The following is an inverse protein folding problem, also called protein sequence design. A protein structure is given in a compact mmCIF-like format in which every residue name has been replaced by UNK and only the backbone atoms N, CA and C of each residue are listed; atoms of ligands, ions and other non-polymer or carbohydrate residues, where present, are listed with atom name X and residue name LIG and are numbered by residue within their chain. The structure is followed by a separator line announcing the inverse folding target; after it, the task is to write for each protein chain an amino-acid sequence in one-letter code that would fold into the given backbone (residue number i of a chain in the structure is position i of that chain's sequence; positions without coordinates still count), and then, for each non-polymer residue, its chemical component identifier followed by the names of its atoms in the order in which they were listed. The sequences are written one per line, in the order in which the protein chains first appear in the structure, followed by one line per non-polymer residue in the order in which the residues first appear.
data_IF_507803876896
#
_entry.id   IF_507803876896
#
_cell.length_a   1.000
_cell.length_b   1.000
_cell.length_c   1.000
_cell.angle_alpha   90.00
_cell.angle_beta   90.00
_cell.angle_gamma   90.00
#
_symmetry.space_group_name_H-M   'P 1'
#
loop_
_entity.id
_entity.type
_entity.pdbx_description
1 polymer ?
#
# COMPACT_ATOMS: atom_id res chain seq x y z
N UNK A 1 -28.07 9.06 7.33
CA UNK A 1 -26.78 8.99 7.78
C UNK A 1 -26.53 7.33 7.14
N UNK A 2 -26.99 7.29 6.00
CA UNK A 2 -26.49 6.00 5.43
C UNK A 2 -25.78 6.04 4.00
N UNK A 3 -25.85 7.21 3.32
CA UNK A 3 -24.29 7.59 2.14
C UNK A 3 -23.53 7.71 2.28
N UNK A 4 -22.94 8.15 3.55
CA UNK A 4 -21.40 8.25 4.46
C UNK A 4 -20.41 7.10 4.69
N UNK A 5 -22.21 5.98 5.06
CA UNK A 5 -20.92 4.87 5.72
C UNK A 5 -20.09 3.99 4.84
N UNK A 6 -20.45 3.84 3.53
CA UNK A 6 -20.12 3.34 2.45
C UNK A 6 -18.82 3.76 2.02
N UNK A 7 -18.90 4.91 1.58
CA UNK A 7 -17.89 5.65 1.39
C UNK A 7 -16.59 5.74 2.61
N UNK A 8 -17.37 5.68 4.00
CA UNK A 8 -16.22 5.38 4.86
C UNK A 8 -15.46 4.35 4.96
N UNK A 9 -16.23 3.12 4.69
CA UNK A 9 -15.67 1.92 4.70
C UNK A 9 -14.90 1.50 3.26
N UNK A 10 -15.13 1.97 2.59
CA UNK A 10 -14.55 1.74 1.67
C UNK A 10 -12.81 2.69 1.43
N UNK A 11 -12.89 3.94 2.03
CA UNK A 11 -11.64 4.84 2.88
C UNK A 11 -10.85 4.26 3.72
N UNK A 12 -11.24 3.62 4.53
CA UNK A 12 -10.75 2.33 5.80
C UNK A 12 -9.79 1.63 4.73
N UNK A 13 -10.55 0.70 4.03
CA UNK A 13 -10.19 -0.65 3.43
C UNK A 13 -9.01 0.23 2.58
N UNK A 14 -9.36 0.49 1.98
CA UNK A 14 -8.39 1.80 0.76
C UNK A 14 -6.86 2.01 1.55
N UNK A 15 -6.82 2.79 2.76
CA UNK A 15 -5.92 3.41 3.53
C UNK A 15 -5.53 1.94 4.22
N UNK A 16 -6.03 1.26 4.43
CA UNK A 16 -5.68 0.29 4.99
C UNK A 16 -4.65 -1.06 4.11
N UNK A 17 -5.00 -0.61 2.66
CA UNK A 17 -4.19 -1.85 1.19
C UNK A 17 -2.97 -1.15 1.44
N UNK A 18 -3.19 0.40 1.33
CA UNK A 18 -2.55 1.18 0.66
C UNK A 18 -0.95 1.60 1.64
N UNK A 19 -1.26 1.89 3.06
CA UNK A 19 -0.24 1.22 3.88
C UNK A 19 0.29 -0.20 4.33
N UNK A 20 -0.57 -1.18 3.92
CA UNK A 20 -0.13 -2.95 3.55
C UNK A 20 0.83 -2.82 2.45
N UNK A 21 0.87 -1.96 1.33
CA UNK A 21 1.46 -2.01 0.16
C UNK A 21 2.61 -1.33 0.24
N UNK A 22 2.80 -0.47 1.37
CA UNK A 22 3.61 0.50 1.63
C UNK A 22 5.13 -0.10 1.97
N UNK A 23 5.12 -1.21 2.80
CA UNK A 23 6.41 -2.21 3.57
C UNK A 23 6.84 -2.58 2.48
N UNK A 24 5.88 -3.42 1.20
CA UNK A 24 6.91 -4.21 0.63
C UNK A 24 7.39 -3.63 -0.59
N UNK A 25 6.71 -2.14 -1.44
CA UNK A 25 7.15 -1.81 -1.81
C UNK A 25 8.49 -0.87 -1.43
N UNK A 26 8.37 -0.69 -0.75
CA UNK A 26 9.63 0.40 -0.01
C UNK A 26 10.65 -0.79 -0.15
N UNK A 27 10.73 -2.11 0.39
CA UNK A 27 11.82 -3.17 0.39
C UNK A 27 12.05 -3.31 -1.21
N UNK A 28 11.01 -3.77 -2.07
CA UNK A 28 11.47 -3.58 -3.42
C UNK A 28 12.44 -2.34 -3.95
N UNK A 29 11.88 -1.10 -3.33
CA UNK A 29 12.97 0.38 -3.67
C UNK A 29 14.04 0.26 -3.61
N UNK A 30 14.37 -0.40 -2.39
CA UNK A 30 15.69 -0.55 -1.47
C UNK A 30 16.39 -1.73 -2.19
N UNK A 31 15.92 -2.40 -2.61
CA UNK A 31 16.38 -3.93 -2.86
C UNK A 31 16.95 -3.04 -5.14
N UNK A 32 16.24 -2.48 -5.47
CA UNK A 32 16.41 -2.10 -6.90
C UNK A 32 17.26 -0.88 -7.06
N UNK A 33 17.14 0.13 -5.94
CA UNK A 33 18.06 1.29 -5.91
C UNK A 33 18.79 1.85 -4.61
N UNK A 34 18.41 1.03 -3.58
CA UNK A 34 19.67 1.42 -2.79
C UNK A 34 19.03 2.29 -1.88
N UNK A 35 17.98 2.99 -2.20
CA UNK A 35 17.23 4.01 -0.87
C UNK A 35 16.10 4.58 -1.76
N UNK A 36 14.63 4.97 -1.03
CA UNK A 36 14.18 5.55 -1.60
C UNK A 36 14.05 7.06 -1.99
N UNK A 37 13.82 7.46 -3.26
CA UNK A 37 13.35 8.31 -3.94
C UNK A 37 12.62 9.16 -3.85
N UNK A 38 12.71 10.51 -3.79
CA UNK A 38 11.65 11.31 -3.15
C UNK A 38 10.78 11.82 -4.36
N UNK A 39 11.14 11.04 -5.90
CA UNK A 39 10.35 11.40 -7.19
C UNK A 39 9.49 10.01 -7.03
N UNK A 40 10.25 8.88 -6.66
CA UNK A 40 9.64 7.71 -7.04
C UNK A 40 8.39 7.23 -5.47
N UNK A 41 8.98 8.06 -4.69
CA UNK A 41 7.56 8.08 -3.25
C UNK A 41 6.60 8.88 -4.30
N UNK A 42 6.75 10.08 -4.95
CA UNK A 42 5.78 10.25 -4.86
C UNK A 42 4.70 10.38 -6.05
N UNK A 43 5.81 9.69 -7.10
CA UNK A 43 4.83 8.78 -7.89
C UNK A 43 3.72 7.85 -7.71
N UNK A 44 4.71 6.98 -6.47
CA UNK A 44 4.06 5.32 -5.96
C UNK A 44 2.96 5.81 -5.20
N UNK A 45 3.17 7.14 -4.43
CA UNK A 45 1.84 7.59 -3.36
C UNK A 45 0.44 8.17 -4.34
N UNK A 46 0.53 9.06 -5.89
CA UNK A 46 0.01 9.59 -6.84
C UNK A 46 -0.68 8.38 -7.44
N UNK A 47 0.06 7.40 -7.57
CA UNK A 47 -0.60 6.36 -8.26
C UNK A 47 -1.97 5.49 -7.46
N UNK A 48 -1.18 5.38 -6.32
CA UNK A 48 -2.15 4.54 -5.30
C UNK A 48 -3.35 5.32 -4.85
N UNK A 49 -3.21 6.92 -4.92
CA UNK A 49 -4.11 7.88 -4.40
C UNK A 49 -4.90 7.65 -5.84
N UNK A 50 -4.34 7.47 -6.83
CA UNK A 50 -5.49 7.34 -7.84
C UNK A 50 -6.01 6.84 -7.90
N UNK A 51 -5.27 5.53 -7.90
CA UNK A 51 -5.84 4.07 -7.87
C UNK A 51 -6.88 3.77 -7.01
N UNK A 52 -7.18 4.29 -5.36
CA UNK A 52 -8.40 4.36 -4.57
C UNK A 52 -9.51 5.67 -5.13
N UNK A 53 -9.03 6.80 -5.89
CA UNK A 53 -10.47 7.56 -6.57
C UNK A 53 -11.21 6.58 -7.34
N UNK A 54 -9.96 6.00 -8.61
CA UNK A 54 -10.83 5.31 -9.45
C UNK A 54 -11.81 4.31 -9.37
N UNK A 55 -11.33 3.94 -8.13
CA UNK A 55 -12.38 2.53 -7.51
C UNK A 55 -13.23 3.05 -6.80
N UNK A 56 -13.53 3.95 -6.04
CA UNK A 56 -14.10 4.88 -5.24
C UNK A 56 -15.73 5.46 -6.19
N UNK A 57 -15.00 6.06 -7.34
CA UNK A 57 -15.66 7.14 -7.87
C UNK A 57 -16.67 5.79 -9.14
N UNK A 58 -16.10 5.06 -9.50
CA UNK A 58 -17.09 4.22 -10.26
C UNK A 58 -17.74 2.92 -9.53
N UNK A 59 -17.18 2.75 -8.25
CA UNK A 59 -18.18 1.73 -7.45
C UNK A 59 -18.95 2.25 -6.41
N UNK A 60 -18.98 3.55 -6.11
CA UNK A 60 -19.64 4.05 -4.74
C UNK A 60 -20.89 5.27 -5.46
N UNK A 61 -21.73 5.42 -5.09
CA UNK A 61 -22.14 4.98 -3.87
C UNK A 61 -22.90 3.12 -4.29
N UNK A 62 -22.54 2.41 -3.33
CA UNK A 62 -23.51 1.46 -2.90
C UNK A 62 -25.00 1.88 -2.63
N UNK A 63 -25.94 0.76 -3.30
CA UNK A 63 -27.37 1.03 -3.13
C UNK A 63 -27.55 1.18 -1.65
N UNK A 64 -28.27 1.96 -0.89
CA UNK A 64 -28.59 1.67 0.75
C UNK A 64 -30.19 0.44 0.81
N UNK A 65 -30.92 0.55 -0.46
CA UNK A 65 -32.02 0.16 -0.92
C UNK A 65 -32.30 -1.48 -1.54
N UNK A 66 -31.62 -2.32 -1.20
CA UNK A 66 -31.47 -3.09 -2.24
C UNK A 66 -33.17 -4.00 -2.47
N UNK A 67 -34.33 -3.63 -2.10
CA UNK A 67 -35.52 -3.65 -2.25
C UNK A 67 -36.01 -2.85 -3.65
N UNK A 68 -35.63 -1.95 -3.46
CA UNK A 68 -35.83 -0.87 -5.02
C UNK A 68 -35.12 -1.04 -5.78
N UNK A 69 -34.35 -1.92 -5.77
CA UNK A 69 -32.86 -2.40 -7.03
C UNK A 69 -33.80 -2.73 -8.58
N UNK A 70 -34.57 -3.89 -8.34
CA UNK A 70 -35.45 -4.80 -8.92
C UNK A 70 -36.53 -4.27 -9.58
N UNK A 71 -36.68 -4.56 -10.90
CA UNK A 71 -36.00 -4.96 -12.25
C UNK A 71 -34.68 -3.70 -11.87
N UNK A 72 -33.52 -3.94 -11.99
CA UNK A 72 -32.33 -2.70 -12.34
C UNK A 72 -32.39 -2.65 -13.79
N UNK A 73 -31.52 -1.41 -14.18
CA UNK A 73 -31.37 -1.56 -15.65
C UNK A 73 -30.90 -1.95 -15.66
N UNK A 74 -31.48 -2.47 -17.70
CA UNK A 74 -31.11 -3.55 -19.00
C UNK A 74 -29.19 -2.81 -19.13
N UNK A 75 -28.58 -3.27 -19.58
CA UNK A 75 -27.54 -3.10 -20.53
C UNK A 75 -27.62 -1.89 -21.62
N UNK A 76 -27.35 -1.10 -21.74
CA UNK A 76 -26.83 0.18 -22.73
C UNK A 76 -25.58 -0.85 -23.73
N UNK A 77 -26.19 -1.14 -24.71
CA UNK A 77 -25.07 -1.73 -26.01
C UNK A 77 -24.98 -1.00 -27.44
N UNK A 78 -25.90 0.07 -27.50
CA UNK A 78 -26.11 1.14 -28.59
C UNK A 78 -24.81 1.74 -28.18
N UNK A 79 -23.77 1.97 -28.73
CA UNK A 79 -22.81 3.16 -29.51
C UNK A 79 -23.41 4.56 -29.47
N UNK A 80 -22.25 5.68 -28.99
CA UNK A 80 -22.38 6.61 -29.38
C UNK A 80 -24.03 7.30 -29.05
N UNK A 81 -24.60 6.90 -27.85
CA UNK A 81 -26.02 7.14 -27.13
C UNK A 81 -25.73 8.56 -26.76
N UNK A 82 -24.15 8.79 -26.30
CA UNK A 82 -23.72 9.64 -25.57
C UNK A 82 -24.38 10.99 -25.84
N UNK A 83 -23.94 10.79 -27.71
CA UNK A 83 -24.43 12.46 -28.11
C UNK A 83 -25.97 12.40 -28.48
N UNK A 84 -26.54 11.64 -28.47
CA UNK A 84 -28.10 12.01 -28.45
C UNK A 84 -28.56 12.61 -26.85
N UNK A 85 -27.75 11.91 -25.80
CA UNK A 85 -28.01 12.80 -24.32
C UNK A 85 -27.60 13.72 -24.34
N UNK A 86 -26.31 14.42 -24.86
CA UNK A 86 -25.77 15.76 -24.77
C UNK A 86 -27.20 16.28 -25.38
N UNK A 87 -27.19 16.16 -26.69
CA UNK A 87 -28.58 17.08 -27.66
C UNK A 87 -30.18 17.23 -26.33
N UNK A 88 -30.40 16.18 -26.02
CA UNK A 88 -31.55 16.03 -25.21
C UNK A 88 -31.32 17.33 -23.77
N UNK A 89 -30.02 17.19 -23.33
CA UNK A 89 -30.01 17.82 -22.03
C UNK A 89 -29.44 19.56 -22.63
N UNK A 90 -29.84 19.73 -23.93
CA UNK A 90 -29.32 20.84 -24.46
C UNK A 90 -28.36 21.57 -25.20
N UNK A 91 -27.60 20.71 -25.46
CA UNK A 91 -26.90 20.33 -26.41
C UNK A 91 -25.52 21.13 -25.78
N UNK A 92 -23.96 21.41 -27.09
CA UNK A 92 -23.11 22.18 -26.58
C UNK A 92 -22.64 23.35 -27.59
N UNK A 93 -22.57 24.45 -26.87
CA UNK A 93 -22.57 25.45 -27.53
C UNK A 93 -21.24 25.91 -27.52
N UNK A 94 -20.25 26.22 -26.64
CA UNK A 94 -18.98 26.49 -26.26
C UNK A 94 -18.64 25.43 -24.81
N UNK A 95 -17.17 26.11 -24.67
CA UNK A 95 -16.76 24.99 -23.68
C UNK A 95 -17.41 25.09 -21.85
N UNK A 96 -17.92 26.34 -21.78
CA UNK A 96 -19.12 26.29 -20.73
C UNK A 96 -19.86 25.59 -20.53
N UNK A 97 -20.86 26.00 -22.07
CA UNK A 97 -21.91 24.71 -22.05
C UNK A 97 -21.50 23.01 -22.01
N UNK A 98 -20.25 22.77 -22.56
CA UNK A 98 -19.63 21.36 -22.26
C UNK A 98 -19.41 20.41 -20.74
N UNK A 99 -19.22 21.84 -20.09
CA UNK A 99 -19.12 21.30 -18.68
C UNK A 99 -20.40 21.46 -17.69
N UNK A 100 -21.58 22.01 -18.35
CA UNK A 100 -22.23 22.16 -17.67
C UNK A 100 -23.61 21.26 -18.35
N UNK A 101 -23.33 20.71 -19.31
CA UNK A 101 -24.02 19.49 -19.62
C UNK A 101 -23.53 18.49 -19.22
N UNK A 102 -24.52 17.39 -18.49
CA UNK A 102 -24.65 16.30 -17.46
C UNK A 102 -24.02 15.55 -18.26
N UNK A 103 -24.35 14.99 -19.68
CA UNK A 103 -23.82 13.54 -20.36
C UNK A 103 -22.66 13.90 -20.72
N UNK A 104 -22.42 15.45 -21.52
CA UNK A 104 -21.36 15.61 -21.38
C UNK A 104 -19.64 15.68 -20.79
N UNK A 105 -20.27 16.18 -19.68
CA UNK A 105 -19.81 16.55 -18.57
C UNK A 105 -18.74 14.70 -17.81
N UNK A 106 -19.96 14.39 -18.14
CA UNK A 106 -19.77 12.68 -17.80
C UNK A 106 -18.82 12.14 -18.80
N UNK A 107 -19.04 11.81 -20.00
CA UNK A 107 -18.11 11.60 -21.05
C UNK A 107 -16.89 12.43 -20.67
N UNK A 108 -17.06 13.14 -20.46
CA UNK A 108 -15.60 13.85 -20.85
C UNK A 108 -14.77 13.09 -19.41
N UNK A 109 -15.44 12.95 -18.03
CA UNK A 109 -15.05 12.85 -17.04
C UNK A 109 -14.61 11.61 -16.97
N UNK A 110 -15.31 10.28 -17.63
CA UNK A 110 -14.49 8.85 -17.93
C UNK A 110 -13.30 9.13 -18.59
N UNK A 111 -13.18 9.90 -19.88
CA UNK A 111 -11.95 10.41 -20.39
C UNK A 111 -10.72 10.96 -19.70
N UNK A 112 -10.96 11.76 -18.89
CA UNK A 112 -10.03 12.29 -17.78
C UNK A 112 -9.54 11.17 -16.67
N UNK A 113 -10.63 10.66 -16.04
CA UNK A 113 -9.95 9.21 -15.44
C UNK A 113 -9.54 8.46 -15.83
N UNK A 114 -9.45 7.62 -16.63
CA UNK A 114 -8.97 6.96 -17.31
C UNK A 114 -7.54 7.31 -18.14
N UNK A 115 -6.93 8.83 -18.58
CA UNK A 115 -5.81 9.14 -18.84
C UNK A 115 -4.57 8.53 -18.30
N UNK A 116 -4.57 8.62 -16.61
CA UNK A 116 -3.51 8.20 -15.47
C UNK A 116 -2.95 6.65 -15.71
N UNK A 117 -4.09 6.01 -16.08
CA UNK A 117 -4.34 4.57 -16.36
C UNK A 117 -3.03 4.54 -17.47
N UNK A 118 -3.16 4.85 -18.41
CA UNK A 118 -2.71 4.77 -19.80
C UNK A 118 -1.56 5.31 -19.70
N UNK A 119 -1.11 6.54 -19.08
CA UNK A 119 0.41 6.57 -18.85
C UNK A 119 1.07 5.34 -17.88
N UNK A 120 0.53 5.48 -16.83
CA UNK A 120 1.08 4.68 -15.61
C UNK A 120 1.28 3.32 -16.57
N UNK A 121 0.65 3.03 -16.86
CA UNK A 121 0.72 1.63 -17.63
C UNK A 121 2.09 1.40 -18.83
N UNK A 122 1.93 2.45 -19.84
CA UNK A 122 3.09 2.60 -20.67
C UNK A 122 4.43 2.87 -19.97
N UNK A 123 4.16 3.47 -19.06
CA UNK A 123 5.46 4.40 -18.11
C UNK A 123 5.57 2.68 -17.41
N UNK A 124 5.14 2.32 -16.66
CA UNK A 124 5.69 0.93 -15.55
C UNK A 124 6.31 -0.52 -16.66
N UNK A 125 5.48 -0.69 -17.66
CA UNK A 125 5.93 -1.80 -18.58
C UNK A 125 6.10 -1.82 -19.71
N UNK A 126 6.05 -0.94 -20.81
CA UNK A 126 6.71 -0.86 -22.21
C UNK A 126 7.65 0.82 -22.38
N UNK A 127 7.64 1.80 -21.77
CA UNK A 127 8.66 2.49 -21.51
C UNK A 127 9.26 3.11 -22.94
N UNK A 128 10.28 1.71 -23.06
CA UNK A 128 11.13 1.99 -24.40
C UNK A 128 10.26 0.88 -25.58
N UNK A 129 9.09 0.81 -25.77
CA UNK A 129 8.54 0.36 -27.00
C UNK A 129 7.20 1.36 -26.97
N UNK A 130 6.89 2.00 -27.80
CA UNK A 130 6.26 3.15 -28.07
C UNK A 130 4.48 2.30 -28.47
N UNK A 131 4.72 1.59 -29.73
CA UNK A 131 3.79 0.72 -30.12
C UNK A 131 2.98 -0.10 -28.98
N UNK A 132 3.96 -0.79 -28.67
CA UNK A 132 3.83 -1.70 -27.38
C UNK A 132 3.01 -0.95 -26.35
N UNK A 133 3.65 -0.70 -25.83
CA UNK A 133 2.86 0.00 -24.72
C UNK A 133 2.00 1.50 -24.51
N UNK A 134 1.94 1.56 -26.43
CA UNK A 134 0.40 2.16 -26.63
C UNK A 134 -1.06 0.88 -26.77
N UNK A 135 -0.78 -0.46 -26.88
CA UNK A 135 -1.42 -1.13 -26.76
C UNK A 135 -1.74 -1.84 -25.64
N UNK A 136 -0.50 -1.80 -24.79
CA UNK A 136 -0.96 -2.16 -23.50
C UNK A 136 -1.48 -1.50 -22.78
N UNK A 137 -1.28 0.03 -22.83
CA UNK A 137 -1.75 0.84 -21.63
C UNK A 137 -3.35 1.42 -22.30
N UNK A 138 -3.90 1.10 -23.56
CA UNK A 138 -5.17 1.01 -24.04
C UNK A 138 -5.95 -0.51 -23.62
N UNK A 139 -4.94 -1.66 -24.08
CA UNK A 139 -5.82 -2.78 -23.39
C UNK A 139 -5.88 -2.74 -21.87
N UNK A 140 -5.07 -2.74 -20.95
CA UNK A 140 -5.66 -2.31 -19.98
C UNK A 140 -6.47 -1.51 -19.32
N UNK A 141 -6.67 -0.66 -20.00
CA UNK A 141 -8.22 0.58 -19.68
C UNK A 141 -8.79 -0.26 -20.10
N UNK A 142 -9.05 -0.10 -21.41
CA UNK A 142 -10.17 -1.50 -21.92
C UNK A 142 -10.62 -2.21 -20.25
N UNK A 143 -9.52 -3.26 -20.29
CA UNK A 143 -9.66 -4.09 -19.40
C UNK A 143 -10.27 -3.83 -18.25
N UNK A 144 -10.10 -2.86 -17.54
CA UNK A 144 -10.42 -1.93 -16.27
C UNK A 144 -11.76 -1.67 -16.51
N UNK A 145 -12.35 -1.09 -17.50
CA UNK A 145 -13.04 -0.48 -17.70
C UNK A 145 -14.64 -1.24 -17.73
N UNK A 146 -14.23 -2.88 -18.71
CA UNK A 146 -15.06 -3.61 -18.62
C UNK A 146 -15.16 -4.46 -17.02
N UNK A 147 -14.11 -4.09 -16.83
CA UNK A 147 -14.16 -5.28 -15.44
C UNK A 147 -15.45 -4.51 -14.41
N UNK A 148 -14.95 -2.54 -14.63
CA UNK A 148 -16.30 -1.94 -14.06
C UNK A 148 -17.47 -2.17 -14.37
N UNK A 149 -17.69 -2.34 -15.55
CA UNK A 149 -18.98 -2.10 -16.05
C UNK A 149 -19.58 -3.84 -16.26
N UNK A 150 -18.59 -5.09 -15.91
CA UNK A 150 -19.33 -6.20 -15.26
C UNK A 150 -19.84 -6.36 -13.46
N UNK A 151 -18.93 -5.30 -12.59
CA UNK A 151 -19.05 -5.57 -11.67
C UNK A 151 -20.65 -4.71 -11.60
N UNK A 152 -20.77 -3.44 -12.32
CA UNK A 152 -22.07 -2.84 -11.54
C UNK A 152 -23.36 -3.64 -12.26
N UNK A 153 -23.03 -3.99 -13.41
CA UNK A 153 -24.11 -5.52 -14.32
C UNK A 153 -24.32 -6.34 -13.53
N UNK A 154 -23.49 -7.25 -12.66
CA UNK A 154 -23.75 -8.36 -12.03
C UNK A 154 -24.35 -7.89 -10.59
N UNK A 155 -24.39 -6.56 -9.95
CA UNK A 155 -24.38 -6.23 -8.86
C UNK A 155 -23.58 -6.48 -7.60
N UNK A 156 -22.46 -6.20 -8.10
CA UNK A 156 -20.82 -6.57 -7.25
C UNK A 156 -20.78 -7.63 -7.07
N UNK A 157 -20.35 -8.36 -7.92
CA UNK A 157 -20.68 -9.64 -8.02
C UNK A 157 -21.66 -10.90 -7.32
N UNK A 158 -22.61 -10.73 -7.71
CA UNK A 158 -24.06 -11.23 -7.32
C UNK A 158 -24.30 -10.58 -5.49
N UNK A 159 -23.51 -9.59 -4.79
CA UNK A 159 -23.72 -9.36 -3.60
C UNK A 159 -24.98 -8.84 -3.60
N UNK A 160 -25.77 -7.97 -4.52
CA UNK A 160 -27.00 -7.24 -4.53
C UNK A 160 -27.54 -8.35 -5.75
N UNK A 161 -29.11 -8.31 -5.44
CA UNK A 161 -29.92 -9.22 -6.09
C UNK A 161 -30.18 -8.91 -7.98
N UNK A 162 -29.99 -7.42 -8.01
CA UNK A 162 -30.12 -6.78 -9.43
C UNK A 162 -29.01 -5.93 -9.68
N UNK A 163 -28.86 -5.59 -10.58
CA UNK A 163 -27.50 -4.37 -10.98
C UNK A 163 -28.35 -2.60 -10.79
N UNK A 164 -26.78 -2.49 -9.87
CA UNK A 164 -27.83 -1.09 -9.16
C UNK A 164 -27.48 0.14 -10.24
N UNK A 165 -26.16 -0.20 -11.01
CA UNK A 165 -25.47 0.78 -12.47
C UNK A 165 -26.03 0.35 -13.57
N UNK A 166 -26.04 1.12 -14.75
CA UNK A 166 -26.40 1.07 -15.89
C UNK A 166 -25.17 0.30 -16.62
N UNK A 167 -25.29 -0.93 -16.93
CA UNK A 167 -23.39 -1.47 -18.31
C UNK A 167 -23.56 -0.40 -19.54
N UNK A 168 -22.91 0.25 -19.55
CA UNK A 168 -23.03 1.21 -20.78
C UNK A 168 -21.50 1.21 -21.38
N UNK A 169 -22.07 0.49 -22.94
CA UNK A 169 -21.57 1.24 -23.90
C UNK A 169 -20.25 1.77 -24.61
N UNK A 170 -20.39 3.20 -23.84
CA UNK A 170 -20.18 4.52 -24.20
C UNK A 170 -19.29 4.80 -22.73
N UNK A 171 -19.25 4.33 -21.61
CA UNK A 171 -18.40 4.00 -21.28
C UNK A 171 -17.14 3.21 -21.14
N UNK A 172 -17.40 2.33 -22.03
CA UNK A 172 -16.23 1.28 -22.39
C UNK A 172 -15.28 2.06 -23.12
N UNK A 173 -15.97 2.88 -24.27
CA UNK A 173 -15.47 3.97 -25.30
C UNK A 173 -14.82 4.90 -24.64
N UNK A 174 -15.32 5.65 -23.58
CA UNK A 174 -14.92 6.70 -23.12
C UNK A 174 -13.38 6.58 -22.44
N UNK A 175 -13.61 5.55 -21.46
CA UNK A 175 -12.36 5.07 -20.80
C UNK A 175 -11.26 4.42 -21.19
N UNK A 176 -11.60 3.67 -22.58
CA UNK A 176 -10.92 3.34 -23.13
C UNK A 176 -10.09 4.38 -24.34
N UNK A 177 -10.86 5.39 -24.60
CA UNK A 177 -9.73 6.17 -24.89
C UNK A 177 -9.19 7.45 -24.29
N UNK A 178 -9.90 7.71 -23.59
CA UNK A 178 -9.21 8.19 -22.39
C UNK A 178 -7.78 7.80 -21.82
N UNK A 179 -7.60 5.95 -21.62
CA UNK A 179 -6.13 5.04 -21.94
C UNK A 179 -5.24 5.54 -22.60
N UNK A 180 -5.95 5.59 -23.87
CA UNK A 180 -5.23 5.58 -25.26
C UNK A 180 -4.49 6.99 -25.12
N UNK A 181 -5.26 8.26 -24.64
CA UNK A 181 -5.04 9.68 -24.66
C UNK A 181 -3.82 9.79 -23.70
N UNK A 182 -4.27 8.79 -22.37
CA UNK A 182 -3.32 8.65 -21.12
C UNK A 182 -1.72 8.28 -21.59
N UNK A 183 -1.77 7.27 -22.54
CA UNK A 183 -0.29 6.75 -22.78
C UNK A 183 0.60 7.75 -24.02
N UNK A 184 -0.25 8.67 -24.63
CA UNK A 184 0.64 9.18 -24.79
C UNK A 184 1.33 10.82 -24.07
N UNK A 185 0.70 10.44 -23.11
CA UNK A 185 0.79 11.44 -21.90
C UNK A 185 2.38 10.81 -20.98
N UNK A 186 2.77 9.41 -21.33
CA UNK A 186 3.20 8.44 -20.43
C UNK A 186 4.82 9.65 -20.72
N UNK A 187 5.72 10.53 -21.27
CA UNK A 187 6.64 10.85 -21.25
C UNK A 187 6.29 11.85 -20.03
N UNK A 188 5.56 12.54 -19.59
CA UNK A 188 5.43 13.01 -18.45
C UNK A 188 5.61 12.80 -16.59
N UNK A 189 4.86 11.27 -17.04
CA UNK A 189 5.18 9.95 -15.98
C UNK A 189 6.63 9.98 -15.86
N UNK A 190 7.16 9.96 -16.79
CA UNK A 190 8.84 9.65 -17.09
C UNK A 190 9.55 10.91 -16.23
N UNK A 191 8.94 12.30 -16.72
CA UNK A 191 9.66 13.43 -16.45
C UNK A 191 9.31 13.59 -14.29
N UNK A 192 8.39 13.02 -14.49
CA UNK A 192 7.92 12.79 -12.69
C UNK A 192 8.86 12.16 -12.29
N UNK A 193 9.02 10.48 -12.65
CA UNK A 193 9.82 10.03 -11.85
C UNK A 193 10.93 10.17 -11.99
N UNK A 194 11.95 10.83 -12.94
CA UNK A 194 13.08 11.32 -12.90
C UNK A 194 13.99 10.47 -13.42
N UNK A 195 14.81 10.55 -14.12
CA UNK A 195 16.12 9.41 -14.55
C UNK A 195 16.34 8.59 -13.65
N UNK A 196 16.24 7.03 -14.21
CA UNK A 196 17.01 6.16 -13.48
C UNK A 196 18.38 5.88 -13.34
N UNK A 197 18.99 7.41 -13.08
CA UNK A 197 20.22 6.92 -12.79
C UNK A 197 20.59 5.39 -11.58
N UNK A 198 20.87 4.74 -12.18
CA UNK A 198 21.66 3.32 -11.92
C UNK A 198 22.34 4.19 -10.86
N UNK A 199 22.08 4.09 -9.11
CA UNK A 199 23.12 3.79 -8.32
C UNK A 199 23.17 2.45 -7.72
N UNK A 200 24.23 2.42 -8.71
CA UNK A 200 24.46 0.55 -8.19
C UNK A 200 23.81 0.34 -6.37
N UNK A 201 23.00 -0.56 -7.13
CA UNK A 201 22.19 -1.36 -5.44
C UNK A 201 23.00 -2.04 -4.65
N UNK A 202 24.11 -2.16 -5.21
CA UNK A 202 25.69 -3.07 -4.31
C UNK A 202 26.22 -1.89 -3.49
N UNK A 203 26.21 -0.69 -3.56
CA UNK A 203 27.19 0.53 -3.10
C UNK A 203 26.69 0.59 -1.52
N UNK A 204 27.42 0.22 -0.08
CA UNK A 204 26.80 0.74 1.00
C UNK A 204 26.43 2.49 0.40
N UNK A 205 25.56 2.35 1.54
CA UNK A 205 24.99 3.90 2.11
C UNK A 205 24.55 4.44 3.39
N UNK A 206 24.98 5.72 4.04
CA UNK A 206 24.99 5.79 5.11
C UNK A 206 23.89 5.36 6.06
N UNK A 207 23.52 5.60 7.14
CA UNK A 207 22.52 5.19 8.00
C UNK A 207 21.93 7.05 8.15
N UNK A 208 20.87 6.90 7.79
CA UNK A 208 20.00 8.13 7.74
C UNK A 208 18.73 8.36 8.81
N UNK A 209 18.33 9.20 9.12
CA UNK A 209 17.25 9.61 10.01
C UNK A 209 15.78 8.82 9.52
N UNK A 210 15.78 8.87 8.35
CA UNK A 210 14.84 8.53 7.30
C UNK A 210 14.53 7.22 6.99
N UNK A 211 15.87 6.88 6.51
CA UNK A 211 15.91 5.36 6.47
C UNK A 211 15.35 4.56 7.84
N UNK A 212 16.20 5.06 8.75
CA UNK A 212 16.50 4.09 10.12
C UNK A 212 14.60 4.60 10.90
N UNK A 213 14.28 5.77 11.01
CA UNK A 213 12.88 6.16 10.95
C UNK A 213 11.65 5.34 10.05
N UNK A 214 11.90 5.03 9.23
CA UNK A 214 11.36 4.07 7.88
C UNK A 214 11.61 2.78 8.39
N UNK A 215 12.39 2.32 8.54
CA UNK A 215 12.55 1.04 9.19
C UNK A 215 11.45 0.59 10.50
N UNK A 216 11.69 1.59 11.22
CA UNK A 216 11.10 1.47 12.69
C UNK A 216 9.23 1.49 12.24
N UNK A 217 9.18 2.60 11.60
CA UNK A 217 7.55 2.61 10.83
C UNK A 217 7.25 0.93 10.16
N UNK A 218 8.27 0.54 9.21
CA UNK A 218 7.53 -0.60 8.75
C UNK A 218 7.76 -2.01 9.56
N UNK A 219 8.29 -1.71 10.75
CA UNK A 219 8.07 -2.76 11.91
C UNK A 219 6.61 -2.25 12.24
N UNK A 220 6.38 -1.36 13.14
CA UNK A 220 5.33 -0.97 13.56
C UNK A 220 4.07 -1.55 12.62
N UNK A 221 4.11 -0.99 11.32
CA UNK A 221 3.24 -1.53 10.17
C UNK A 221 2.57 -2.92 10.21
N UNK A 222 3.85 -3.68 10.03
CA UNK A 222 3.90 -5.02 10.20
C UNK A 222 3.32 -5.80 10.88
N UNK A 223 3.28 -5.45 12.51
CA UNK A 223 2.68 -5.56 13.53
C UNK A 223 1.29 -5.41 13.51
N UNK A 224 1.15 -4.54 13.24
CA UNK A 224 0.08 -3.70 13.59
C UNK A 224 -0.77 -4.50 12.09
N UNK A 225 -0.82 -4.79 11.26
CA UNK A 225 -0.99 -4.95 10.35
C UNK A 225 -1.62 -6.47 10.59
N UNK A 226 -1.17 -7.40 10.73
CA UNK A 226 -0.55 -8.75 10.63
C UNK A 226 -1.66 -8.76 12.21
N UNK A 227 -1.54 -8.37 13.15
CA UNK A 227 -2.01 -8.61 14.17
C UNK A 227 -3.65 -8.16 14.49
N UNK A 228 -3.67 -6.51 13.53
CA UNK A 228 -5.14 -6.17 13.80
C UNK A 228 -6.17 -7.02 12.24
N UNK A 229 -5.65 -7.39 11.18
CA UNK A 229 -6.24 -8.52 10.77
C UNK A 229 -6.63 -9.84 11.49
N UNK A 230 -5.62 -10.27 12.18
CA UNK A 230 -5.88 -11.55 12.69
C UNK A 230 -6.95 -11.31 13.56
N UNK A 231 -6.39 -10.39 14.48
CA UNK A 231 -7.83 -10.01 15.60
C UNK A 231 -8.92 -9.91 14.99
N UNK A 232 -9.17 -9.46 14.36
CA UNK A 232 -10.38 -8.83 13.36
C UNK A 232 -10.90 -10.30 12.64
N UNK A 233 -10.39 -10.60 12.01
CA UNK A 233 -10.68 -12.18 11.25
C UNK A 233 -11.37 -13.27 12.83
N UNK A 234 -10.82 -13.19 13.96
CA UNK A 234 -11.02 -13.73 15.13
C UNK A 234 -12.26 -13.36 15.64
N UNK A 235 -12.98 -11.55 15.88
CA UNK A 235 -13.60 -11.24 16.62
C UNK A 235 -14.68 -11.41 15.84
N UNK A 236 -14.54 -11.04 14.02
CA UNK A 236 -15.64 -11.44 12.91
C UNK A 236 -16.20 -13.29 13.03
N UNK A 237 -15.24 -13.74 13.33
CA UNK A 237 -15.71 -15.39 13.16
C UNK A 237 -16.67 -15.79 14.51
N UNK A 238 -16.01 -15.47 15.78
CA UNK A 238 -16.96 -15.30 16.59
C UNK A 238 -18.62 -15.17 16.68
N UNK A 239 -18.18 -13.71 16.25
CA UNK A 239 -19.67 -12.85 15.65
C UNK A 239 -20.48 -13.85 14.89
N UNK A 240 -20.01 -14.31 13.78
CA UNK A 240 -20.89 -15.51 12.95
C UNK A 240 -21.14 -16.55 13.47
N UNK A 241 -20.59 -16.91 14.88
CA UNK A 241 -20.79 -18.16 15.77
C UNK A 241 -21.45 -18.27 16.94
N UNK A 242 -22.24 -16.66 16.54
CA UNK A 242 -23.13 -15.93 18.18
C UNK A 242 -22.09 -16.60 19.21
N UNK A 243 -21.12 -15.99 19.24
CA UNK A 243 -20.16 -16.08 20.53
C UNK A 243 -19.76 -15.18 21.60
N UNK A 244 -20.11 -14.93 22.54
CA UNK A 244 -20.05 -13.08 23.27
C UNK A 244 -18.82 -13.12 23.37
N UNK A 245 -18.08 -12.22 22.78
CA UNK A 245 -17.10 -11.91 22.86
C UNK A 245 -16.37 -11.22 24.22
N UNK A 246 -17.39 -11.16 25.31
CA UNK A 246 -16.77 -10.96 26.53
C UNK A 246 -16.58 -12.02 27.23
N UNK A 247 -16.92 -13.12 27.02
CA UNK A 247 -16.70 -14.80 27.76
C UNK A 247 -15.36 -14.64 27.78
N UNK A 248 -14.72 -15.17 29.11
CA UNK A 248 -13.37 -15.26 29.31
C UNK A 248 -12.75 -16.04 28.05
N UNK A 249 -13.19 -17.05 27.04
CA UNK A 249 -13.02 -17.68 26.52
C UNK A 249 -12.86 -16.99 25.62
N UNK A 250 -13.15 -16.51 24.82
CA UNK A 250 -13.39 -15.41 23.73
C UNK A 250 -12.12 -14.22 24.09
N UNK A 251 -12.37 -13.54 25.39
CA UNK A 251 -10.96 -12.57 25.55
C UNK A 251 -9.44 -13.45 25.78
N UNK A 252 -9.95 -14.59 25.94
CA UNK A 252 -8.31 -15.26 26.07
C UNK A 252 -7.84 -15.93 24.75
N UNK A 253 -8.59 -15.95 23.88
CA UNK A 253 -8.70 -16.48 22.56
C UNK A 253 -7.88 -15.32 21.34
N UNK A 254 -8.82 -14.49 21.73
CA UNK A 254 -8.47 -12.79 21.11
C UNK A 254 -6.99 -12.29 21.57
N UNK A 255 -6.65 -12.39 22.95
CA UNK A 255 -5.26 -12.22 23.21
C UNK A 255 -4.34 -13.32 22.86
N UNK A 256 -4.67 -14.55 22.69
CA UNK A 256 -3.48 -15.36 21.97
C UNK A 256 -3.14 -15.08 20.49
N UNK A 257 -3.93 -14.32 19.93
CA UNK A 257 -4.13 -14.63 18.60
C UNK A 257 -3.41 -13.01 18.00
N UNK A 258 -3.61 -11.72 19.43
CA UNK A 258 -2.87 -10.80 19.48
C UNK A 258 -1.59 -10.78 19.54
N UNK A 259 -1.21 -11.95 20.14
CA UNK A 259 0.41 -12.33 20.52
C UNK A 259 1.06 -13.11 19.40
N UNK A 260 0.33 -13.05 18.17
CA UNK A 260 1.22 -13.99 17.38
C UNK A 260 1.74 -13.31 16.17
N UNK A 261 1.57 -11.93 16.16
CA UNK A 261 2.03 -10.83 14.68
C UNK A 261 3.60 -10.24 15.87
N UNK A 262 3.70 -10.24 17.53
CA UNK A 262 4.51 -9.75 17.77
C UNK A 262 5.81 -11.18 17.98
N UNK A 263 5.24 -12.57 18.49
CA UNK A 263 6.10 -13.28 18.51
C UNK A 263 6.48 -14.32 17.16
N UNK A 264 5.96 -14.02 15.84
CA UNK A 264 6.38 -13.80 14.80
C UNK A 264 7.39 -13.05 14.38
N UNK A 265 7.61 -11.91 14.73
CA UNK A 265 8.55 -11.05 14.97
C UNK A 265 9.57 -11.37 15.78
N UNK A 266 9.49 -12.10 16.56
CA UNK A 266 10.56 -12.50 17.81
C UNK A 266 11.23 -14.06 17.23
N UNK A 267 10.54 -14.58 16.01
CA UNK A 267 11.45 -15.37 15.43
C UNK A 267 12.24 -15.14 14.58
N UNK A 268 12.08 -13.97 13.64
CA UNK A 268 12.61 -13.26 12.56
C UNK A 268 13.65 -12.69 13.53
N UNK A 269 13.57 -12.12 14.50
CA UNK A 269 15.05 -11.19 15.07
C UNK A 269 15.96 -12.44 15.83
N UNK A 270 15.17 -14.38 16.24
CA UNK A 270 16.04 -14.94 16.96
C UNK A 270 16.77 -15.45 15.53
N UNK A 271 16.29 -15.62 14.87
CA UNK A 271 16.58 -16.26 13.36
C UNK A 271 18.19 -15.22 12.55
N UNK A 272 17.62 -14.33 12.31
CA UNK A 272 18.36 -13.26 11.20
C UNK A 272 18.89 -12.06 12.12
N UNK A 273 18.87 -12.11 13.59
CA UNK A 273 19.82 -11.08 14.27
C UNK A 273 18.79 -9.38 14.27
N UNK A 274 17.97 -9.53 12.71
CA UNK A 274 17.36 -7.94 12.00
C UNK A 274 15.89 -8.24 12.89
N UNK A 275 15.32 -7.00 12.89
CA UNK A 275 13.80 -6.52 12.09
C UNK A 275 13.18 -6.87 11.05
N UNK A 276 12.37 -7.06 10.87
CA UNK A 276 11.67 -6.97 9.64
C UNK A 276 11.52 -5.63 8.89
N UNK A 277 11.55 -4.62 9.46
CA UNK A 277 12.19 -2.65 9.06
C UNK A 277 13.69 -2.77 8.73
N UNK A 278 14.34 -3.35 9.69
CA UNK A 278 15.99 -3.11 9.49
C UNK A 278 15.92 -4.44 7.93
N UNK A 279 15.58 -5.44 7.76
CA UNK A 279 15.14 -5.58 6.52
C UNK A 279 14.98 -4.92 5.19
N UNK A 280 13.73 -4.73 5.45
CA UNK A 280 13.46 -3.87 4.23
C UNK A 280 13.94 -2.99 3.50
N UNK A 281 14.85 -1.98 4.70
CA UNK A 281 15.75 -0.96 4.59
C UNK A 281 17.27 -0.69 4.66
N UNK A 282 17.54 -2.30 4.55
CA UNK A 282 19.09 -3.12 4.68
C UNK A 282 19.80 -2.85 5.38
N UNK A 283 19.52 -2.63 6.80
CA UNK A 283 20.55 -2.61 7.66
C UNK A 283 20.61 -3.42 8.85
N UNK A 284 21.51 -3.39 9.18
CA UNK A 284 22.07 -5.00 10.15
C UNK A 284 22.69 -4.34 11.58
N UNK A 285 22.80 -5.00 12.56
CA UNK A 285 23.02 -4.47 13.61
C UNK A 285 24.55 -4.92 13.75
N UNK A 286 25.61 -4.17 14.24
CA UNK A 286 27.06 -4.62 14.69
C UNK A 286 27.24 -4.23 15.94
N UNK A 287 28.05 -5.23 16.34
CA UNK A 287 28.37 -6.81 16.07
C UNK A 287 27.37 -7.31 15.97
N UNK A 288 27.25 -8.76 15.47
CA UNK A 288 25.84 -9.61 15.13
C UNK A 288 25.83 -9.80 16.81
N UNK A 289 24.65 -9.62 17.13
CA UNK A 289 24.18 -9.99 18.25
C UNK A 289 23.91 -10.96 19.10
N UNK A 290 24.45 -11.52 20.08
CA UNK A 290 23.85 -12.79 20.87
C UNK A 290 22.31 -12.80 20.92
N UNK A 291 22.20 -14.31 21.74
CA UNK A 291 20.28 -14.41 21.91
C UNK A 291 19.72 -13.28 22.99
N UNK A 292 20.81 -13.24 24.22
CA UNK A 292 20.03 -11.80 24.51
C UNK A 292 19.85 -10.72 24.53
N UNK A 293 20.79 -10.17 23.77
CA UNK A 293 20.88 -8.73 22.96
C UNK A 293 19.41 -8.97 21.66
N UNK A 294 19.26 -9.97 21.06
CA UNK A 294 18.12 -9.60 20.50
C UNK A 294 16.70 -9.68 21.29
N UNK A 295 16.47 -11.05 22.32
CA UNK A 295 15.46 -10.81 23.11
C UNK A 295 15.52 -9.24 23.41
N UNK A 296 16.45 -8.89 23.86
CA UNK A 296 16.02 -6.84 24.59
C UNK A 296 15.75 -6.32 23.53
N UNK A 297 16.33 -5.85 22.52
CA UNK A 297 16.04 -5.53 21.17
C UNK A 297 14.19 -5.69 20.81
N UNK A 298 14.19 -6.83 20.88
CA UNK A 298 12.79 -6.84 20.52
C UNK A 298 11.87 -6.91 20.99
N UNK A 299 11.85 -6.58 22.71
CA UNK A 299 11.38 -6.35 24.14
C UNK A 299 11.23 -4.64 24.19
N UNK A 300 12.51 -3.85 23.83
CA UNK A 300 12.49 -2.86 23.76
C UNK A 300 11.73 -2.09 22.19
N UNK A 301 11.82 -3.04 20.93
CA UNK A 301 11.16 -2.04 20.33
C UNK A 301 9.59 -3.07 20.01
N UNK A 302 9.25 -2.69 18.41
CA UNK A 302 7.73 -2.82 18.25
C UNK A 302 7.45 -4.25 19.03
N UNK A 303 8.19 -5.30 19.32
CA UNK A 303 7.84 -6.56 19.30
C UNK A 303 7.10 -5.91 20.56
N UNK A 304 7.81 -5.81 21.89
CA UNK A 304 7.38 -5.48 23.11
C UNK A 304 6.24 -4.94 23.45
N UNK A 305 6.31 -3.64 22.40
CA UNK A 305 5.29 -2.19 22.55
C UNK A 305 3.84 -3.44 21.80
N UNK A 306 3.95 -4.12 21.13
CA UNK A 306 2.70 -4.72 21.14
C UNK A 306 2.20 -5.94 22.01
N UNK A 307 3.26 -6.38 22.20
CA UNK A 307 3.11 -7.51 23.36
C UNK A 307 2.32 -6.87 24.93
N UNK A 308 2.64 -5.45 25.19
CA UNK A 308 2.55 -4.71 25.91
C UNK A 308 0.91 -4.41 26.01
N UNK A 309 0.50 -4.04 24.98
CA UNK A 309 -0.68 -3.66 24.34
C UNK A 309 -1.75 -4.81 24.13
N UNK A 310 -1.17 -6.16 23.86
CA UNK A 310 -2.14 -7.14 23.84
C UNK A 310 -2.50 -8.13 25.44
N UNK A 311 -1.78 -7.60 26.44
CA UNK A 311 -1.71 -8.08 27.46
C UNK A 311 -2.22 -7.11 28.83
N UNK A 312 -3.32 -6.75 29.08
CA UNK A 312 -3.69 -6.26 30.85
C UNK A 312 -3.43 -6.12 31.68
N UNK A 313 -2.02 -5.64 31.95
CA UNK A 313 -1.61 -5.54 33.66
C UNK A 313 -1.25 -3.76 33.65
N UNK A 314 -1.27 -3.80 35.64
CA UNK A 314 -1.43 -2.47 35.35
C UNK A 314 0.40 -2.15 34.82
N UNK A 315 0.10 -0.93 34.69
CA UNK A 315 1.43 -0.29 34.20
C UNK A 315 1.85 -0.53 32.85
N UNK A 316 0.98 -1.45 31.68
CA UNK A 316 1.02 -1.66 30.79
C UNK A 316 1.38 -0.61 29.86
N UNK A 317 0.17 0.43 29.58
CA UNK A 317 0.17 1.83 28.97
C UNK A 317 1.07 2.24 29.32
N UNK A 318 1.76 2.68 30.59
CA UNK A 318 3.03 3.34 30.44
C UNK A 318 4.40 2.49 30.16
N UNK A 319 4.36 1.08 30.04
CA UNK A 319 5.44 0.85 29.94
C UNK A 319 5.30 1.05 27.81
N UNK A 320 4.09 0.76 27.24
CA UNK A 320 4.13 0.50 25.82
C UNK A 320 4.85 2.59 25.79
N UNK A 321 4.00 3.08 25.88
CA UNK A 321 4.62 4.98 26.20
C UNK A 321 6.03 4.75 26.29
N UNK A 322 6.60 4.38 27.21
CA UNK A 322 8.21 4.35 27.38
C UNK A 322 8.99 3.96 26.50
N UNK A 323 8.40 2.82 25.69
CA UNK A 323 9.27 1.83 24.72
C UNK A 323 9.27 3.33 23.41
N UNK A 324 7.69 3.92 23.12
CA UNK A 324 7.89 4.72 21.84
C UNK A 324 8.88 5.80 22.09
N UNK A 325 8.71 6.42 23.63
CA UNK A 325 9.72 8.08 23.91
C UNK A 325 10.72 7.31 23.26
N UNK A 326 11.25 6.18 24.21
CA UNK A 326 12.63 5.71 24.02
C UNK A 326 13.33 5.91 22.37
N UNK A 327 11.94 5.23 22.17
CA UNK A 327 12.31 4.96 19.76
C UNK A 327 12.60 6.38 19.54
N UNK A 328 12.06 7.10 20.05
CA UNK A 328 11.92 8.90 19.11
C UNK A 328 12.72 9.10 19.51
N UNK A 329 13.53 9.31 21.08
CA UNK A 329 14.30 9.75 21.35
C UNK A 329 15.91 9.21 21.02
N UNK A 330 15.81 8.06 20.85
CA UNK A 330 16.84 7.03 20.81
C UNK A 330 17.25 7.31 19.23
N UNK A 331 15.82 7.62 18.34
CA UNK A 331 16.19 7.82 16.84
C UNK A 331 17.12 8.73 16.82
N UNK A 332 17.13 10.06 17.12
CA UNK A 332 17.56 11.44 17.13
C UNK A 332 18.59 11.35 18.33
N UNK A 333 18.77 11.14 19.36
CA UNK A 333 20.01 11.10 20.22
C UNK A 333 21.42 10.57 20.21
N UNK A 334 20.81 9.27 19.74
CA UNK A 334 22.26 8.54 19.59
C UNK A 334 22.83 8.61 18.52
N UNK A 335 24.33 8.04 18.81
CA UNK A 335 25.54 8.37 17.99
C UNK A 335 24.93 7.33 16.92
N UNK A 336 25.13 7.86 15.64
CA UNK A 336 25.40 6.95 14.33
C UNK A 336 23.67 6.46 14.16
N UNK A 337 22.92 7.12 14.73
CA UNK A 337 21.25 6.89 14.50
C UNK A 337 20.92 5.15 15.07
N UNK A 338 21.89 4.84 15.78
CA UNK A 338 21.77 3.43 16.02
C UNK A 338 20.33 3.27 16.82
N UNK A 339 19.64 4.01 17.39
CA UNK A 339 18.43 3.84 18.34
C UNK A 339 18.11 3.38 19.44
N UNK A 340 17.24 3.49 20.37
CA UNK A 340 17.18 3.19 21.81
C UNK A 340 17.56 1.73 22.09
N UNK A 341 16.76 0.75 21.65
CA UNK A 341 17.13 -0.57 21.91
C UNK A 341 18.40 -1.15 21.57
N UNK A 342 19.36 -0.79 20.43
CA UNK A 342 20.41 -1.13 20.57
C UNK A 342 21.79 0.02 21.06
N UNK A 343 21.02 0.98 21.66
CA UNK A 343 21.93 1.49 22.48
C UNK A 343 22.08 1.02 23.98
N UNK A 344 21.28 0.61 24.08
CA UNK A 344 20.99 -0.13 25.62
C UNK A 344 21.89 -1.60 25.43
N UNK A 345 21.68 -2.36 24.21
CA UNK A 345 22.67 -3.36 24.20
C UNK A 345 24.27 -3.17 23.70
N UNK A 346 24.43 -1.95 23.33
CA UNK A 346 25.96 -1.21 22.92
C UNK A 346 26.29 -1.81 21.25
N UNK A 347 24.65 -1.93 20.72
CA UNK A 347 25.29 -2.67 19.22
C UNK A 347 24.82 -0.85 18.41
N UNK A 348 25.77 -1.29 17.21
CA UNK A 348 25.80 0.13 16.13
C UNK A 348 25.42 -0.62 15.45
N UNK A 349 24.65 0.19 14.00
CA UNK A 349 23.39 -0.12 12.63
C UNK A 349 24.40 0.29 11.82
N UNK A 350 24.35 -0.07 10.86
CA UNK A 350 25.53 -0.28 9.72
C UNK A 350 24.50 -0.92 8.33
N UNK A 351 24.92 -0.62 6.66
CA UNK A 351 23.98 -0.68 5.82
C UNK A 351 24.74 -2.22 6.10
N UNK A 352 23.45 -3.52 5.53
CA UNK A 352 23.96 -4.72 5.18
C UNK A 352 25.03 -4.77 3.93
N UNK A 353 25.24 -3.94 3.18
CA UNK A 353 26.25 -4.02 2.51
C UNK A 353 27.69 -3.81 2.31
N UNK A 354 27.72 -3.35 3.66
CA UNK A 354 29.26 -2.87 4.12
C UNK A 354 29.91 -3.90 4.07
N UNK A 355 31.48 -4.65 3.71
CA UNK A 355 31.93 -5.51 4.01
C UNK A 355 32.35 -5.77 5.23
N UNK A 356 32.23 -6.95 5.81
CA UNK A 356 32.93 -7.69 6.83
C UNK A 356 34.21 -7.10 6.98
N UNK A 357 34.25 -6.44 8.15
CA UNK A 357 36.02 -5.71 8.41
C UNK A 357 36.95 -6.86 8.43
N UNK A 358 37.76 -7.26 7.27
CA UNK A 358 38.74 -7.99 7.09
C UNK A 358 39.46 -8.48 8.38
N UNK A 359 39.15 -9.92 8.69
CA UNK A 359 40.19 -10.25 10.12
C UNK A 359 41.64 -9.93 9.78
N UNK A 360 42.27 -9.04 10.87
CA UNK A 360 43.59 -9.11 10.31
C UNK A 360 44.14 -10.47 10.97
N UNK A 361 44.90 -11.32 9.93
CA UNK A 361 45.91 -12.64 10.09
C UNK A 361 45.50 -13.44 9.15
N UNK A 362 43.65 -13.31 8.32
CA UNK A 362 43.30 -14.32 7.32
C UNK A 362 43.75 -14.30 5.91
N UNK A 363 44.74 -15.24 5.56
CA UNK A 363 45.39 -14.65 4.16
C UNK A 363 44.21 -14.63 3.11
N UNK A 364 44.17 -13.60 2.33
CA UNK A 364 43.48 -13.37 0.98
C UNK A 364 43.48 -14.53 0.52
N UNK A 365 42.30 -14.71 -0.78
CA UNK A 365 42.50 -15.65 -2.13
C UNK A 365 43.55 -15.13 -3.15
N UNK A 366 44.20 -14.37 -2.67
CA UNK A 366 45.29 -13.86 -3.94
C UNK A 366 46.57 -14.16 -2.72
N UNK A 367 46.69 -14.71 -1.76
CA UNK A 367 48.25 -15.08 -1.22
C UNK A 367 48.20 -16.74 -1.34
N UNK A 368 46.76 -17.50 -1.76
CA UNK A 368 47.20 -18.77 -1.78
C UNK A 368 46.70 -19.41 -3.66
N UNK A 369 47.33 -18.53 -4.20
CA UNK A 369 47.93 -18.66 -5.39
C UNK A 369 49.22 -18.65 -5.92
N UNK A 370 49.91 -18.43 -5.21
CA UNK A 370 51.54 -18.54 -5.65
C UNK A 370 52.27 -19.95 -4.81
#
# INVERSE_FOLDING_TARGET
MGTVLPGVIAFIAGTALAVAALVPWAALQYRRHGSLGFRRSVLAFGTLVYSLALVTYTLLPLPEDVSALCPGPGPQLVPFTFVQDIVKEGGVSGPRSLLSNPAAAQFLFNVVLFMPLGALVRHAVLRHRWFAGLLAGTSVGFGVSLLIEFTQLTGDWFLYPCAYRLFDVDDLLANSAGALIGTLAAPLVALLAGSDRQTDASTPRPVTLLRRGFGMVADLLAIVFTGGMLTSGLATTLALLDVDRRSDTAVALLVVVALVAPAGQLVIVLVTGRTLGEHVVRLRPVPRPGVGARIVRWALGSGGWATLNAVSFPFAGLLAFLIVVGALVGLVATRDRRGFANAVVRLGVEDDRTPAPVEPGRPTQEDLVD
#
